data_IF_964327377248
#
_entry.id   IF_964327377248
#
_cell.length_a   1.000
_cell.length_b   1.000
_cell.length_c   1.000
_cell.angle_alpha   90.00
_cell.angle_beta   90.00
_cell.angle_gamma   90.00
#
_symmetry.space_group_name_H-M   'P 1'
#
loop_
_entity.id
_entity.type
_entity.pdbx_description
1 polymer ?
#
# COMPACT_ATOMS: atom_id res chain seq x y z
N UNK A 1 66.03 -21.43 -34.67
CA UNK A 1 64.83 -21.11 -35.13
C UNK A 1 64.33 -20.95 -33.60
N UNK A 2 63.81 -20.95 -33.10
CA UNK A 2 63.08 -20.65 -31.93
C UNK A 2 61.68 -20.47 -32.11
N UNK A 3 60.49 -22.05 -31.73
CA UNK A 3 59.51 -22.38 -32.08
C UNK A 3 58.51 -21.33 -30.17
N UNK A 4 58.03 -20.43 -30.85
CA UNK A 4 56.92 -19.96 -29.93
C UNK A 4 55.47 -20.54 -29.60
N UNK A 5 55.48 -21.08 -28.54
CA UNK A 5 54.11 -21.31 -28.15
C UNK A 5 53.34 -20.58 -27.43
N UNK A 6 52.38 -20.72 -28.43
CA UNK A 6 51.50 -19.95 -28.02
C UNK A 6 50.75 -20.48 -27.31
N UNK A 7 50.25 -20.31 -25.80
CA UNK A 7 48.95 -20.88 -25.14
C UNK A 7 47.97 -20.08 -25.39
N UNK A 8 47.10 -20.98 -25.38
CA UNK A 8 45.25 -20.23 -26.04
C UNK A 8 44.74 -20.24 -24.46
N UNK A 9 44.76 -18.95 -24.07
CA UNK A 9 44.01 -19.21 -23.19
C UNK A 9 42.67 -18.99 -23.20
N UNK A 10 41.80 -20.39 -22.46
CA UNK A 10 40.45 -20.49 -22.61
C UNK A 10 39.81 -19.09 -21.48
N UNK A 11 39.17 -18.10 -22.14
CA UNK A 11 38.28 -17.43 -21.61
C UNK A 11 37.02 -18.23 -21.54
N UNK A 12 36.84 -18.77 -20.12
CA UNK A 12 35.63 -19.36 -19.50
C UNK A 12 34.57 -18.04 -19.18
N UNK A 13 33.57 -17.53 -20.51
CA UNK A 13 32.67 -16.81 -20.31
C UNK A 13 31.66 -17.52 -18.92
N UNK A 14 31.73 -16.56 -17.69
CA UNK A 14 30.34 -16.64 -16.57
C UNK A 14 29.25 -16.06 -17.47
N UNK A 15 28.51 -17.09 -17.81
CA UNK A 15 27.20 -16.71 -18.29
C UNK A 15 26.19 -16.92 -16.14
N UNK A 16 26.36 -15.31 -16.31
CA UNK A 16 25.23 -14.69 -15.23
C UNK A 16 23.93 -15.17 -15.89
N UNK A 17 23.18 -15.98 -14.80
CA UNK A 17 22.15 -15.96 -15.48
C UNK A 17 21.80 -15.27 -14.47
N UNK A 18 20.94 -13.85 -14.79
CA UNK A 18 19.99 -13.21 -13.33
C UNK A 18 18.83 -14.30 -13.41
N UNK A 19 18.80 -14.25 -11.93
CA UNK A 19 18.15 -15.02 -11.44
C UNK A 19 17.05 -13.48 -11.59
N UNK A 20 15.75 -14.50 -12.44
CA UNK A 20 14.68 -13.56 -11.86
C UNK A 20 14.11 -12.96 -10.69
N UNK A 21 13.87 -12.26 -9.83
CA UNK A 21 13.82 -11.48 -8.90
C UNK A 21 12.56 -12.06 -8.64
N UNK A 22 11.72 -12.91 -7.65
CA UNK A 22 10.60 -13.40 -7.01
C UNK A 22 10.01 -12.55 -6.12
N UNK A 23 8.91 -11.94 -6.58
CA UNK A 23 8.64 -10.58 -5.20
C UNK A 23 8.16 -10.86 -4.17
N UNK A 24 8.02 -10.57 -2.98
CA UNK A 24 7.10 -10.96 -2.33
C UNK A 24 5.62 -12.00 -2.45
N UNK A 25 5.78 -12.91 -1.89
CA UNK A 25 4.60 -13.65 -2.19
C UNK A 25 3.22 -12.97 -1.88
N UNK A 26 3.17 -12.37 -1.04
CA UNK A 26 1.92 -11.54 0.00
C UNK A 26 1.65 -10.33 -0.91
N UNK A 27 2.38 -9.63 -1.27
CA UNK A 27 2.44 -8.91 -2.34
C UNK A 27 2.02 -8.89 -3.21
N UNK A 28 2.71 -9.42 -3.71
CA UNK A 28 2.00 -10.59 -5.49
C UNK A 28 0.80 -10.72 -5.34
N UNK A 29 0.21 -11.41 -4.34
CA UNK A 29 -1.57 -11.73 -4.57
C UNK A 29 -2.35 -10.68 -4.27
N UNK A 30 -1.84 -9.58 -4.15
CA UNK A 30 -2.54 -8.53 -4.92
C UNK A 30 -2.62 -7.97 -6.25
N UNK A 31 -1.47 -8.56 -6.82
CA UNK A 31 -1.81 -8.41 -8.33
C UNK A 31 -2.64 -9.57 -9.03
N UNK A 32 -3.58 -8.61 -10.15
CA UNK A 32 -4.25 -9.79 -10.68
C UNK A 32 -5.21 -8.96 -10.90
N UNK A 33 -6.39 -9.24 -11.95
CA UNK A 33 -8.05 -8.71 -12.44
C UNK A 33 -8.92 -8.85 -11.25
N UNK A 34 -9.77 -8.60 -10.95
CA UNK A 34 -10.34 -8.25 -9.84
C UNK A 34 -11.96 -7.92 -10.29
N UNK A 35 -13.07 -8.31 -9.54
CA UNK A 35 -14.03 -7.74 -9.45
C UNK A 35 -14.21 -7.09 -7.35
N UNK A 36 -14.48 -5.65 -8.30
CA UNK A 36 -14.50 -4.88 -6.65
C UNK A 36 -15.44 -4.45 -5.81
N UNK A 37 -15.61 -4.36 -4.79
CA UNK A 37 -16.88 -3.87 -4.27
C UNK A 37 -16.55 -3.07 -2.96
N UNK A 38 -17.15 -1.72 -2.73
CA UNK A 38 -16.82 -0.88 -1.50
C UNK A 38 -18.15 -1.29 -0.47
N UNK A 39 -18.07 -1.59 0.61
CA UNK A 39 -18.80 -1.77 2.12
C UNK A 39 -18.36 -0.73 2.97
N UNK A 40 -19.49 0.25 2.92
CA UNK A 40 -19.49 1.69 4.23
C UNK A 40 -20.01 1.34 5.13
N UNK A 41 -19.75 0.86 6.50
CA UNK A 41 -20.58 1.21 7.48
C UNK A 41 -19.93 2.19 8.65
N UNK A 42 -20.88 2.49 9.37
CA UNK A 42 -20.37 3.37 10.53
C UNK A 42 -20.77 2.08 12.14
N UNK A 43 -19.89 2.08 12.68
CA UNK A 43 -19.75 1.21 13.77
C UNK A 43 -20.13 1.30 15.07
N UNK A 44 -18.94 2.39 15.49
CA UNK A 44 -18.93 2.95 17.10
C UNK A 44 -19.63 4.37 17.21
N UNK A 45 -19.88 4.67 17.93
CA UNK A 45 -20.18 6.19 18.19
C UNK A 45 -20.26 6.64 20.07
N UNK A 46 -19.51 7.71 20.73
CA UNK A 46 -19.08 7.72 21.73
C UNK A 46 -21.10 8.73 22.36
N UNK A 47 -21.18 9.42 21.37
CA UNK A 47 -22.64 10.09 21.44
C UNK A 47 -23.75 8.94 21.26
N UNK A 48 -24.28 9.01 22.62
CA UNK A 48 -25.91 7.97 22.54
C UNK A 48 -26.53 8.29 21.92
N UNK A 49 -26.72 10.16 21.37
CA UNK A 49 -27.58 10.13 20.26
C UNK A 49 -27.24 10.19 18.94
N UNK A 50 -26.13 9.52 18.22
CA UNK A 50 -25.82 9.68 17.29
C UNK A 50 -26.32 8.64 16.64
N UNK A 51 -26.94 9.14 14.85
CA UNK A 51 -27.75 8.42 14.04
C UNK A 51 -26.96 7.81 13.10
N UNK A 52 -26.61 6.39 12.99
CA UNK A 52 -25.56 5.85 11.73
C UNK A 52 -25.96 6.59 10.81
N UNK A 53 -25.49 6.75 9.69
CA UNK A 53 -25.68 6.34 8.22
C UNK A 53 -26.30 5.07 7.99
N UNK A 54 -27.05 4.65 7.16
CA UNK A 54 -27.67 3.20 6.38
C UNK A 54 -26.10 2.99 5.65
N UNK A 55 -26.27 1.45 5.79
CA UNK A 55 -24.64 0.88 5.03
C UNK A 55 -24.81 0.94 3.42
N UNK A 56 -23.64 1.36 3.00
CA UNK A 56 -23.93 1.10 1.52
C UNK A 56 -22.83 0.44 0.89
N UNK A 57 -23.16 -0.41 0.20
CA UNK A 57 -22.52 -1.13 -1.00
C UNK A 57 -22.28 -0.67 -1.96
N UNK A 58 -21.38 -0.35 -2.84
CA UNK A 58 -21.20 0.23 -4.04
C UNK A 58 -20.39 -0.90 -4.62
N UNK A 59 -20.61 -1.66 -6.20
CA UNK A 59 -20.11 -2.31 -7.06
C UNK A 59 -18.98 -1.06 -7.97
N UNK A 60 -17.69 -1.79 -7.58
CA UNK A 60 -16.21 -0.81 -7.96
C UNK A 60 -16.34 -1.16 -9.42
N UNK A 61 -16.82 -2.24 -10.09
CA UNK A 61 -16.44 -2.62 -11.55
C UNK A 61 -15.09 -3.41 -11.36
N UNK A 62 -14.18 -3.38 -12.23
CA UNK A 62 -13.13 -4.63 -12.40
C UNK A 62 -12.15 -3.60 -12.02
N UNK A 63 -10.96 -3.54 -11.32
CA UNK A 63 -9.85 -3.25 -11.06
C UNK A 63 -8.65 -4.31 -11.27
N UNK A 64 -7.43 -3.82 -12.06
CA UNK A 64 -6.31 -4.50 -12.69
C UNK A 64 -5.23 -3.64 -12.18
N UNK A 65 -4.36 -5.09 -11.13
CA UNK A 65 -3.59 -4.58 -10.22
C UNK A 65 -2.15 -5.30 -11.05
N UNK A 66 -1.06 -4.63 -11.15
CA UNK A 66 -0.13 -4.84 -11.97
C UNK A 66 1.30 -4.54 -10.93
N UNK A 67 2.37 -5.04 -11.36
CA UNK A 67 3.61 -4.61 -10.19
C UNK A 67 4.22 -3.66 -11.82
N UNK A 68 4.90 -2.60 -11.67
CA UNK A 68 5.16 -1.30 -12.16
C UNK A 68 7.06 -1.47 -11.97
N UNK A 69 7.26 -1.92 -10.92
CA UNK A 69 8.27 -2.42 -10.25
C UNK A 69 8.58 -3.56 -9.28
N UNK A 70 9.22 -4.35 -9.77
CA UNK A 70 9.24 -5.89 -8.90
C UNK A 70 10.49 -6.47 -8.54
N UNK A 71 11.30 -6.07 -7.41
CA UNK A 71 12.48 -5.99 -6.91
C UNK A 71 12.01 -6.85 -5.21
N UNK A 72 13.36 -7.29 -4.81
CA UNK A 72 13.52 -7.93 -3.36
C UNK A 72 12.84 -6.85 -2.18
N UNK A 73 13.14 -5.81 -2.49
CA UNK A 73 13.28 -4.54 -1.51
C UNK A 73 12.53 -3.22 -1.61
N UNK A 74 11.92 -3.53 -2.88
CA UNK A 74 10.93 -2.35 -3.40
C UNK A 74 10.04 -2.90 -4.33
N UNK A 75 8.47 -2.79 -4.44
CA UNK A 75 7.89 -3.44 -5.19
C UNK A 75 6.80 -2.02 -5.36
N UNK A 76 6.27 -1.80 -6.91
CA UNK A 76 5.43 -0.93 -7.27
C UNK A 76 4.47 -1.40 -7.80
N UNK A 77 3.01 -1.40 -6.99
CA UNK A 77 1.69 -1.69 -7.83
C UNK A 77 1.12 -0.63 -8.64
N UNK A 78 0.29 -0.55 -9.67
CA UNK A 78 -0.35 0.09 -10.72
C UNK A 78 -1.49 -0.70 -10.21
N UNK A 79 -2.21 0.61 -9.80
CA UNK A 79 -4.00 0.29 -9.66
C UNK A 79 -4.71 0.35 -11.01
N UNK A 80 -5.80 -0.36 -11.45
CA UNK A 80 -6.70 0.72 -12.52
C UNK A 80 -7.99 0.22 -12.59
N UNK A 81 -8.42 0.74 -11.74
CA UNK A 81 -9.80 1.02 -11.41
C UNK A 81 -11.39 1.24 -12.70
N UNK A 82 -11.62 0.24 -13.90
CA UNK A 82 -12.62 0.19 -14.79
C UNK A 82 -14.08 0.15 -14.53
N UNK A 83 -14.80 0.52 -14.52
CA UNK A 83 -16.43 0.72 -14.01
C UNK A 83 -17.30 -0.16 -15.31
N UNK A 84 -16.90 0.43 -16.85
CA UNK A 84 -16.87 -0.25 -17.81
C UNK A 84 -16.06 -0.34 -18.68
N UNK A 85 -16.19 -1.56 -20.27
CA UNK A 85 -14.92 -2.32 -21.02
C UNK A 85 -14.31 -0.50 -21.67
N UNK A 86 -15.09 0.10 -21.59
CA UNK A 86 -14.44 1.43 -22.54
C UNK A 86 -13.74 2.73 -21.37
N UNK A 87 -13.90 2.59 -20.05
CA UNK A 87 -13.50 4.16 -19.15
C UNK A 87 -12.74 3.13 -18.20
N UNK A 88 -11.67 3.96 -17.91
CA UNK A 88 -10.55 4.10 -16.80
C UNK A 88 -11.07 5.07 -16.17
N UNK A 89 -11.49 4.87 -14.48
CA UNK A 89 -12.11 5.52 -13.76
C UNK A 89 -11.02 6.63 -13.02
N UNK A 90 -9.61 5.86 -11.97
CA UNK A 90 -9.28 5.28 -11.41
C UNK A 90 -7.37 4.63 -12.17
N UNK A 91 -6.71 5.60 -11.24
CA UNK A 91 -5.57 5.15 -11.45
C UNK A 91 -4.84 5.24 -10.28
N UNK A 92 -4.42 4.40 -9.45
CA UNK A 92 -3.55 4.61 -8.25
C UNK A 92 -2.54 4.32 -8.01
N UNK A 93 -1.19 4.60 -7.19
CA UNK A 93 0.09 3.64 -6.91
C UNK A 93 -0.16 3.40 -5.92
N UNK A 94 0.50 2.08 -5.21
CA UNK A 94 1.38 2.07 -4.26
C UNK A 94 3.11 1.53 -4.00
N UNK A 95 3.68 1.90 -3.03
CA UNK A 95 4.84 1.41 -2.94
C UNK A 95 4.77 1.11 -1.69
N UNK A 96 5.53 -0.24 -1.61
CA UNK A 96 5.84 -1.29 -0.89
C UNK A 96 7.88 -1.66 -1.17
N UNK A 97 8.15 -1.03 0.72
CA UNK A 97 9.67 -0.60 0.26
C UNK A 97 9.81 -1.72 1.70
N UNK A 98 10.87 -2.49 1.49
CA UNK A 98 10.89 -3.76 2.82
C UNK A 98 12.26 -3.07 3.65
N UNK A 99 12.12 -3.00 4.73
CA UNK A 99 13.25 -2.31 5.92
C UNK A 99 13.61 -1.48 5.94
N UNK A 100 12.28 0.06 5.32
CA UNK A 100 12.28 1.58 5.04
C UNK A 100 12.45 1.85 6.26
N UNK A 101 13.88 2.66 6.20
CA UNK A 101 13.82 3.26 7.55
C UNK A 101 13.10 4.84 7.88
N UNK A 102 12.73 4.69 6.15
CA UNK A 102 12.19 6.64 6.53
C UNK A 102 10.74 6.30 6.67
N UNK A 103 9.74 6.77 7.47
CA UNK A 103 8.37 6.90 7.13
C UNK A 103 8.07 8.57 7.26
N UNK A 104 7.30 8.64 6.20
CA UNK A 104 6.58 10.00 6.07
C UNK A 104 4.92 9.94 7.19
N UNK A 105 4.80 10.81 7.98
CA UNK A 105 3.29 10.76 8.81
C UNK A 105 2.62 12.19 8.95
N UNK A 106 1.94 12.02 8.42
CA UNK A 106 0.46 13.10 8.44
C UNK A 106 0.36 13.79 9.73
N UNK A 107 0.43 14.77 10.27
CA UNK A 107 0.26 15.68 11.04
C UNK A 107 -1.28 16.79 11.14
N UNK A 108 -2.08 16.29 10.07
CA UNK A 108 -2.33 17.75 9.57
C UNK A 108 -2.80 18.51 8.92
N UNK A 109 -3.43 19.48 8.67
CA UNK A 109 -3.27 20.96 7.46
C UNK A 109 -2.51 20.85 6.29
N UNK A 110 -2.52 19.34 5.86
CA UNK A 110 -1.51 19.16 4.51
C UNK A 110 -0.25 18.85 4.70
N UNK A 111 0.60 18.53 6.28
CA UNK A 111 1.26 18.89 6.68
C UNK A 111 1.81 17.28 6.49
N UNK A 112 3.36 16.56 6.35
CA UNK A 112 3.45 15.75 6.27
C UNK A 112 5.23 16.03 7.01
N UNK A 113 5.21 15.32 8.09
CA UNK A 113 6.70 14.88 8.31
C UNK A 113 7.27 13.64 8.38
N UNK A 114 8.88 13.32 7.98
CA UNK A 114 9.49 13.10 7.59
C UNK A 114 10.55 11.95 9.12
N UNK A 115 10.36 10.91 9.52
CA UNK A 115 11.28 10.46 10.72
C UNK A 115 11.79 9.52 10.23
N UNK A 116 13.05 9.47 10.82
CA UNK A 116 13.90 8.38 10.83
C UNK A 116 13.43 7.36 11.45
N UNK A 117 13.47 5.68 10.95
CA UNK A 117 13.05 4.70 12.44
C UNK A 117 14.51 4.57 12.41
N UNK A 118 14.29 3.81 13.65
CA UNK A 118 15.72 2.79 14.17
C UNK A 118 15.69 1.57 13.65
N UNK A 119 16.90 0.96 13.15
CA UNK A 119 16.44 -0.10 12.24
C UNK A 119 16.17 -1.47 13.31
N UNK A 120 15.81 -1.65 13.86
CA UNK A 120 15.07 -2.42 14.80
C UNK A 120 13.44 -2.54 14.90
N UNK A 121 13.46 -1.38 14.23
CA UNK A 121 11.83 -0.86 14.27
C UNK A 121 11.24 -1.54 12.95
N UNK A 122 11.91 -1.68 11.91
CA UNK A 122 11.98 -1.69 10.94
C UNK A 122 12.02 -3.19 9.62
N UNK A 123 13.09 -4.30 10.97
CA UNK A 123 13.75 -4.70 10.47
C UNK A 123 12.44 -6.13 10.11
N UNK A 124 12.18 -6.92 8.96
CA UNK A 124 11.74 -7.90 8.59
C UNK A 124 10.02 -7.27 8.19
N UNK A 125 9.90 -6.05 7.98
CA UNK A 125 9.04 -5.32 8.17
C UNK A 125 8.66 -4.57 6.50
N UNK A 126 7.93 -4.49 5.90
CA UNK A 126 7.26 -3.71 4.72
C UNK A 126 6.90 -2.60 4.99
N UNK A 127 6.94 -1.05 4.40
CA UNK A 127 5.95 -0.29 4.38
C UNK A 127 5.64 0.02 3.20
N UNK A 128 4.15 0.57 3.11
CA UNK A 128 2.92 0.35 2.62
C UNK A 128 2.75 1.76 2.41
N UNK A 129 3.29 2.99 0.88
CA UNK A 129 3.02 3.78 0.44
C UNK A 129 2.09 4.14 -0.50
N UNK A 130 0.71 5.06 -0.06
CA UNK A 130 -0.48 5.11 -1.32
C UNK A 130 -0.21 6.27 -1.38
N UNK A 131 0.23 6.65 -2.95
CA UNK A 131 -0.01 7.61 -3.50
C UNK A 131 -1.40 8.76 -4.14
N UNK A 132 -1.45 9.72 -4.05
CA UNK A 132 -2.37 10.33 -4.95
C UNK A 132 -1.77 11.14 -6.42
N UNK A 133 -3.23 10.83 -7.48
CA UNK A 133 -2.43 11.27 -8.82
C UNK A 133 -1.48 12.51 -9.20
N UNK A 134 -1.31 13.19 -7.82
CA UNK A 134 0.14 14.36 -7.75
C UNK A 134 1.44 13.80 -7.42
N UNK A 135 1.12 12.96 -7.00
CA UNK A 135 2.20 12.03 -6.38
C UNK A 135 2.97 12.81 -4.57
N UNK A 136 1.30 13.29 -4.39
CA UNK A 136 1.20 13.41 -2.78
C UNK A 136 1.01 12.26 -2.19
N UNK A 137 2.15 11.73 -0.74
CA UNK A 137 1.64 10.78 -0.34
C UNK A 137 0.11 11.23 0.90
N UNK A 138 -0.56 10.00 0.20
CA UNK A 138 -2.30 9.67 0.89
C UNK A 138 -2.27 9.13 2.47
N UNK A 139 -1.31 8.28 2.86
CA UNK A 139 -0.63 7.42 3.69
C UNK A 139 0.39 6.54 3.63
N UNK A 140 1.22 6.39 4.85
CA UNK A 140 2.54 5.20 4.93
C UNK A 140 2.22 4.69 5.91
N UNK A 141 2.16 3.27 6.10
CA UNK A 141 2.28 2.27 7.00
C UNK A 141 3.35 1.69 7.16
N UNK A 142 3.94 0.79 8.08
CA UNK A 142 4.81 -0.23 8.77
C UNK A 142 4.21 -1.21 8.72
N UNK A 143 4.46 -2.45 8.58
CA UNK A 143 4.38 -3.67 9.54
C UNK A 143 5.00 -4.95 8.64
N UNK A 144 4.61 -6.04 9.63
CA UNK A 144 4.80 -7.46 9.28
C UNK A 144 4.03 -8.31 8.49
N UNK A 145 4.40 -8.92 7.62
CA UNK A 145 2.69 -9.94 7.02
C UNK A 145 2.72 -11.04 8.18
N UNK A 146 1.56 -11.83 8.98
CA UNK A 146 1.39 -11.98 10.05
C UNK A 146 0.69 -13.18 9.41
N UNK A 147 1.28 -14.15 10.06
CA UNK A 147 -0.14 -15.57 9.88
C UNK A 147 -0.57 -16.06 10.96
N UNK A 148 -2.20 -16.17 10.91
CA UNK A 148 -2.79 -16.29 12.44
C UNK A 148 -4.21 -17.20 12.26
N UNK A 149 -4.65 -18.26 12.93
CA UNK A 149 -5.80 -18.81 12.60
C UNK A 149 -6.37 -19.16 11.04
N UNK A 150 -5.58 -19.25 9.88
CA UNK A 150 -5.25 -19.78 8.57
C UNK A 150 -5.78 -18.26 7.77
N UNK A 151 -5.44 -17.29 8.32
CA UNK A 151 -5.18 -16.02 7.50
C UNK A 151 -4.23 -15.81 7.05
N UNK A 152 -3.58 -14.78 6.12
CA UNK A 152 -2.49 -14.23 5.82
C UNK A 152 -2.80 -12.76 6.12
N UNK A 153 -2.37 -11.73 7.08
CA UNK A 153 -2.61 -10.22 7.02
C UNK A 153 -1.57 -9.45 7.13
N UNK A 154 -1.60 -8.16 6.50
CA UNK A 154 -0.56 -6.63 6.89
C UNK A 154 -1.56 -6.05 7.90
N UNK A 155 -1.19 -5.67 8.53
CA UNK A 155 -2.07 -4.79 9.73
C UNK A 155 -0.97 -3.22 10.27
N UNK A 156 -1.82 -2.24 9.60
CA UNK A 156 -1.23 -1.12 10.44
C UNK A 156 -1.98 0.01 11.14
N UNK A 157 -1.68 0.81 11.86
CA UNK A 157 -2.57 1.92 12.07
C UNK A 157 -1.39 2.99 11.80
N UNK A 158 -2.21 4.33 10.70
CA UNK A 158 -1.31 5.78 10.54
C UNK A 158 -2.55 6.74 10.32
N UNK A 159 -2.07 8.32 10.89
CA UNK A 159 -2.86 9.24 10.07
C UNK A 159 -3.20 9.44 9.00
N UNK A 160 -4.04 9.84 8.13
CA UNK A 160 -4.10 10.23 7.28
C UNK A 160 -5.35 11.40 6.96
N UNK A 161 -5.08 12.55 5.68
CA UNK A 161 -6.02 13.59 5.08
C UNK A 161 -7.43 12.69 4.73
N UNK A 162 -8.53 13.96 5.44
CA UNK A 162 -9.92 13.63 4.55
C UNK A 162 -9.71 13.59 3.11
N UNK A 163 -10.95 12.46 2.76
CA UNK A 163 -10.76 12.16 1.63
C UNK A 163 -11.27 14.03 0.64
N UNK A 164 -11.28 14.13 -0.59
CA UNK A 164 -11.61 15.38 -1.02
C UNK A 164 -13.06 15.62 -1.09
N UNK A 165 -14.03 14.47 -0.99
CA UNK A 165 -15.41 15.30 -0.97
C UNK A 165 -15.79 15.56 0.05
N UNK A 166 -15.01 15.46 1.74
CA UNK A 166 -15.32 15.71 2.69
C UNK A 166 -14.96 16.95 3.43
N UNK A 167 -13.77 17.48 2.83
CA UNK A 167 -13.30 18.91 2.83
C UNK A 167 -14.47 19.94 2.89
N UNK A 168 -15.23 19.93 1.96
CA UNK A 168 -16.41 21.01 1.49
C UNK A 168 -17.33 20.79 2.39
N UNK A 169 -17.78 19.53 3.15
CA UNK A 169 -19.05 18.87 3.65
C UNK A 169 -18.80 18.62 5.76
N UNK A 170 -17.45 18.71 5.75
CA UNK A 170 -17.20 18.37 7.16
C UNK A 170 -16.73 19.20 8.02
N UNK A 171 -16.41 19.84 8.99
CA UNK A 171 -16.18 20.68 9.77
C UNK A 171 -15.98 19.76 11.12
N UNK A 172 -16.29 18.79 11.96
CA UNK A 172 -16.74 17.99 13.15
C UNK A 172 -14.60 17.17 12.82
N UNK A 173 -14.28 17.26 11.67
CA UNK A 173 -12.65 16.27 11.88
C UNK A 173 -11.94 16.95 11.08
N UNK A 174 -10.64 17.03 11.25
CA UNK A 174 -9.56 17.05 10.42
C UNK A 174 -8.62 16.09 9.82
N UNK A 175 -8.09 14.79 10.56
CA UNK A 175 -7.46 14.02 10.68
C UNK A 175 -8.47 12.37 10.23
N UNK A 176 -7.90 11.50 9.63
CA UNK A 176 -8.55 10.05 9.74
C UNK A 176 -7.70 9.22 10.44
N UNK A 177 -7.61 8.61 11.39
CA UNK A 177 -6.48 7.55 12.00
C UNK A 177 -6.74 6.00 11.36
N UNK A 178 -6.24 5.89 9.81
CA UNK A 178 -6.56 4.73 9.50
C UNK A 178 -6.06 3.38 10.22
N UNK A 179 -7.30 2.57 10.66
CA UNK A 179 -6.06 1.38 11.08
C UNK A 179 -6.63 0.27 9.00
N UNK A 180 -5.54 -0.10 9.00
CA UNK A 180 -5.30 -0.83 7.46
C UNK A 180 -4.88 -2.13 7.58
N UNK A 181 -6.15 -3.25 7.42
CA UNK A 181 -5.76 -4.36 7.20
C UNK A 181 -5.62 -5.00 6.15
N UNK A 182 -5.09 -5.99 5.84
CA UNK A 182 -5.00 -6.35 4.16
C UNK A 182 -5.27 -7.79 4.31
N UNK A 183 -5.51 -8.78 4.12
CA UNK A 183 -6.05 -10.01 4.09
C UNK A 183 -5.83 -10.82 2.56
N UNK A 184 -4.64 -11.15 2.52
CA UNK A 184 -4.46 -12.06 1.24
C UNK A 184 -4.74 -13.34 1.21
N UNK A 185 -5.44 -13.88 0.13
CA UNK A 185 -5.79 -15.37 -0.16
C UNK A 185 -5.18 -15.89 -1.39
N UNK A 186 -5.86 -17.32 -1.70
CA UNK A 186 -5.44 -17.65 -3.32
C UNK A 186 -6.34 -17.08 -4.52
N UNK A 187 -7.58 -16.33 -3.90
CA UNK A 187 -8.46 -15.80 -5.12
C UNK A 187 -8.80 -14.53 -5.00
N UNK A 188 -7.81 -13.52 -4.36
CA UNK A 188 -8.04 -12.10 -4.02
C UNK A 188 -7.40 -11.73 -2.44
N UNK A 189 -8.06 -10.62 -2.51
CA UNK A 189 -7.46 -9.65 -0.85
C UNK A 189 -8.70 -9.10 -0.61
N UNK A 190 -8.93 -8.22 0.93
CA UNK A 190 -9.96 -7.85 1.41
C UNK A 190 -8.80 -6.91 2.13
N UNK A 191 -9.22 -5.87 1.64
CA UNK A 191 -8.73 -3.91 2.48
C UNK A 191 -9.56 -3.31 3.45
N UNK A 192 -9.87 -4.28 4.67
CA UNK A 192 -10.26 -3.39 5.67
C UNK A 192 -9.79 -2.05 5.60
N UNK A 193 -10.50 -1.20 6.28
CA UNK A 193 -9.93 0.73 6.76
C UNK A 193 -10.87 0.94 7.98
N UNK A 194 -10.53 0.63 9.03
CA UNK A 194 -11.25 1.75 10.07
C UNK A 194 -10.48 3.01 10.46
N UNK A 195 -11.52 3.46 10.40
CA UNK A 195 -11.34 5.51 10.00
C UNK A 195 -11.73 5.90 11.83
N UNK A 196 -10.73 6.05 12.64
CA UNK A 196 -11.11 6.93 13.39
C UNK A 196 -11.27 8.38 13.45
N UNK A 197 -12.08 9.15 13.76
CA UNK A 197 -12.73 10.40 13.34
C UNK A 197 -11.95 11.37 14.20
N UNK A 198 -10.82 12.23 13.71
CA UNK A 198 -9.89 13.17 15.18
C UNK A 198 -9.96 14.43 14.42
N UNK A 199 -10.56 14.98 15.30
CA UNK A 199 -10.16 16.51 15.66
C UNK A 199 -8.86 17.02 16.05
N UNK A 200 -7.94 17.80 15.79
CA UNK A 200 -6.72 18.34 16.39
C UNK A 200 -6.53 19.59 16.10
N UNK A 201 -6.61 20.34 17.24
CA UNK A 201 -6.08 21.97 16.94
C UNK A 201 -4.84 22.16 16.44
N UNK A 202 -4.89 22.65 15.37
CA UNK A 202 -3.11 23.44 15.02
C UNK A 202 -2.67 21.83 13.83
N UNK A 203 -3.33 20.98 13.61
CA UNK A 203 -2.47 19.81 13.45
C UNK A 203 -1.55 19.14 13.98
N UNK A 204 -1.90 19.08 15.50
CA UNK A 204 -1.06 18.64 16.67
C UNK A 204 -1.32 17.60 17.06
#
# INVERSE_FOLDING_TARGET
>A
MVKKIISLALLTALLQTGIAQTPDKNINKLCGCFEVEFKYAETFSPDPNYKFHEREIINGGLEYVFPVEAGNKRIVLQHLLVITDSMIIKHWREDWTYENPVIWKYRGNKTWIKEMQKPEAVKGKWTQSIWEVSDEPRYQGTSEWINANGETFWLNSTDAPLPRREYSVRNDYNILNRTNRLVVSGNGYIHQQDNKKIFRENGI
#
